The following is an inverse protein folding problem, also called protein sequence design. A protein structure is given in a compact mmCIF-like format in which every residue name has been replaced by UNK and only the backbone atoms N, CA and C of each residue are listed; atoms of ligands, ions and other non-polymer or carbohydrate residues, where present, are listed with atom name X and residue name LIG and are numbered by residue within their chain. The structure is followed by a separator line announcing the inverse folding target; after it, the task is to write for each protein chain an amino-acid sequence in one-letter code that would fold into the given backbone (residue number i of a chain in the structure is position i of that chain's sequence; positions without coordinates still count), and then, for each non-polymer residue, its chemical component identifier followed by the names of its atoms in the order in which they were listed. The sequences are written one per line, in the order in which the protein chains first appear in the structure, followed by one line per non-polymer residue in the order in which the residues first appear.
data_IF_528930955335
#
_entry.id   IF_528930955335
#
_cell.length_a   1.000
_cell.length_b   1.000
_cell.length_c   1.000
_cell.angle_alpha   90.00
_cell.angle_beta   90.00
_cell.angle_gamma   90.00
#
_symmetry.space_group_name_H-M   'P 1'
#
loop_
_entity.id
_entity.type
_entity.pdbx_description
1 polymer ?
#
# COMPACT_ATOMS: atom_id res chain seq x y z
N UNK A 1 -0.96 6.71 -1.23
CA UNK A 1 -0.77 8.28 -0.69
C UNK A 1 0.67 8.89 -0.81
N UNK A 2 0.63 10.02 -1.76
CA UNK A 2 2.09 10.85 -1.75
C UNK A 2 2.02 12.13 -0.68
N UNK A 3 2.79 12.27 -0.39
CA UNK A 3 3.46 13.89 0.26
C UNK A 3 3.96 14.46 -0.01
N UNK A 4 4.43 15.80 -0.20
CA UNK A 4 5.45 16.76 -0.79
C UNK A 4 6.00 17.25 0.90
N UNK A 5 7.56 16.89 0.75
CA UNK A 5 8.23 17.99 1.42
C UNK A 5 9.01 18.48 1.49
N UNK A 6 9.30 19.63 2.03
CA UNK A 6 10.53 20.97 2.14
C UNK A 6 11.62 20.74 2.83
N UNK A 7 12.55 20.96 2.87
CA UNK A 7 14.23 21.04 3.76
C UNK A 7 15.33 21.16 3.29
N UNK A 8 16.50 21.11 4.06
CA UNK A 8 17.66 21.48 3.40
C UNK A 8 18.28 20.33 2.91
N UNK A 9 18.29 19.44 3.24
CA UNK A 9 18.88 18.26 2.37
C UNK A 9 17.87 16.90 2.62
N UNK A 10 18.31 16.01 1.20
CA UNK A 10 17.56 14.84 0.97
C UNK A 10 17.61 14.17 2.03
N UNK A 11 18.59 13.58 2.74
CA UNK A 11 18.78 12.97 4.60
C UNK A 11 17.36 13.35 5.01
N UNK A 12 17.54 15.10 5.31
CA UNK A 12 16.74 15.33 6.36
C UNK A 12 15.36 14.94 6.13
N UNK A 13 15.04 14.64 4.44
CA UNK A 13 13.86 14.29 3.97
C UNK A 13 13.53 13.12 4.09
N UNK A 14 13.95 12.58 3.85
CA UNK A 14 13.73 10.95 4.21
C UNK A 14 13.57 10.48 5.52
N UNK A 15 14.50 10.86 6.22
CA UNK A 15 13.58 11.30 7.76
C UNK A 15 12.36 11.28 8.27
N UNK A 16 12.32 12.61 7.90
CA UNK A 16 10.32 13.10 7.92
C UNK A 16 10.17 12.58 7.20
N UNK A 17 10.00 12.01 5.80
CA UNK A 17 8.92 11.39 5.29
C UNK A 17 8.83 9.67 5.55
N UNK A 18 9.71 9.34 6.49
CA UNK A 18 9.54 7.93 7.04
C UNK A 18 8.99 8.03 8.37
N UNK A 19 8.99 9.06 9.13
CA UNK A 19 8.49 9.15 9.96
C UNK A 19 6.65 9.79 10.11
N UNK A 20 6.47 10.27 8.76
CA UNK A 20 5.66 10.63 8.88
C UNK A 20 4.33 9.99 8.09
N UNK A 21 5.41 8.66 7.07
CA UNK A 21 4.13 7.59 6.35
C UNK A 21 4.16 6.77 6.88
N UNK A 22 5.19 6.35 8.29
CA UNK A 22 5.20 5.33 9.27
C UNK A 22 5.92 4.14 8.04
N UNK A 23 6.91 4.29 7.50
CA UNK A 23 7.65 3.30 7.12
C UNK A 23 9.13 3.83 7.31
N UNK A 24 9.95 2.49 6.71
CA UNK A 24 11.72 2.37 6.64
C UNK A 24 12.26 2.92 5.54
N UNK A 25 13.30 3.54 5.66
CA UNK A 25 13.96 3.95 4.14
C UNK A 25 13.65 2.84 2.71
N UNK A 26 14.33 1.48 3.53
CA UNK A 26 13.48 0.52 2.38
C UNK A 26 12.42 0.66 1.79
N UNK A 27 11.34 0.91 2.30
CA UNK A 27 9.99 1.30 1.94
C UNK A 27 9.35 2.25 0.97
N UNK A 28 10.41 3.68 1.15
CA UNK A 28 10.51 4.66 0.91
C UNK A 28 10.62 4.94 -0.65
N UNK A 29 9.46 4.95 -1.40
CA UNK A 29 9.65 6.41 -2.89
C UNK A 29 9.72 7.53 -3.28
N UNK A 30 10.74 8.02 -3.26
CA UNK A 30 10.22 9.65 -3.91
C UNK A 30 10.51 9.91 -5.01
N UNK A 31 10.23 11.06 -5.38
CA UNK A 31 10.52 12.04 -6.91
C UNK A 31 11.24 13.09 -6.00
N UNK A 32 12.53 14.09 -6.84
CA UNK A 32 13.14 15.12 -6.11
C UNK A 32 12.18 16.30 -7.07
N UNK A 33 11.31 17.20 -6.17
CA UNK A 33 10.49 17.98 -7.08
C UNK A 33 11.64 19.19 -7.45
N UNK A 34 12.26 19.84 -6.35
CA UNK A 34 12.78 20.67 -6.58
C UNK A 34 13.91 20.97 -5.66
N UNK A 35 15.33 21.17 -6.57
CA UNK A 35 17.01 21.61 -5.91
C UNK A 35 17.28 22.92 -5.93
N UNK A 36 17.66 23.60 -5.38
CA UNK A 36 18.16 25.08 -5.63
C UNK A 36 19.00 25.33 -4.10
N UNK A 37 20.60 26.03 -5.12
CA UNK A 37 21.52 26.11 -3.92
C UNK A 37 21.45 28.03 -5.00
N UNK A 38 20.84 28.87 -3.72
CA UNK A 38 20.60 30.03 -4.66
C UNK A 38 22.23 30.71 -3.79
N UNK A 39 22.99 31.08 -4.37
CA UNK A 39 24.32 32.09 -4.01
C UNK A 39 23.93 33.09 -3.96
N UNK A 40 23.00 33.66 -2.32
CA UNK A 40 22.65 35.29 -2.47
C UNK A 40 23.65 36.40 -2.59
N UNK A 41 23.08 37.21 -2.89
CA UNK A 41 24.03 38.42 -3.50
C UNK A 41 24.07 39.57 -2.00
N UNK A 42 23.34 38.54 -0.83
CA UNK A 42 23.70 39.37 0.85
C UNK A 42 24.35 37.88 1.77
N UNK A 43 24.76 36.87 0.83
CA UNK A 43 26.20 35.86 2.02
C UNK A 43 24.89 34.79 2.92
N UNK A 44 23.93 34.64 2.91
CA UNK A 44 22.99 33.69 3.49
C UNK A 44 22.91 32.55 2.78
N UNK A 45 23.77 31.17 2.17
CA UNK A 45 23.27 30.33 1.60
C UNK A 45 21.95 29.60 1.82
N UNK A 46 21.12 29.15 0.96
CA UNK A 46 19.90 28.63 1.81
C UNK A 46 20.05 27.44 0.17
N UNK A 47 20.35 25.95 0.92
CA UNK A 47 20.20 25.11 0.36
C UNK A 47 18.78 24.75 0.26
N UNK A 48 17.28 24.26 -0.80
CA UNK A 48 15.91 24.05 -0.83
C UNK A 48 15.74 22.93 -1.32
N UNK A 49 15.21 22.17 -0.61
CA UNK A 49 15.20 20.90 -1.59
C UNK A 49 13.88 20.35 -1.33
N UNK A 50 12.62 20.16 -2.43
CA UNK A 50 11.37 19.31 -2.33
C UNK A 50 11.20 18.27 -2.59
N UNK A 51 10.69 17.39 -1.95
CA UNK A 51 10.74 15.98 -2.50
C UNK A 51 9.06 15.35 -2.47
N UNK A 52 8.36 14.54 -3.11
CA UNK A 52 7.19 14.39 -2.87
C UNK A 52 7.56 12.30 -2.61
N UNK A 53 7.19 12.12 -2.16
CA UNK A 53 7.77 10.51 -1.44
C UNK A 53 6.34 9.64 -0.94
N UNK A 54 6.26 8.47 -0.85
CA UNK A 54 5.52 7.84 -0.76
C UNK A 54 6.23 6.31 -0.55
N UNK A 55 5.25 6.02 0.30
CA UNK A 55 5.98 3.69 0.43
C UNK A 55 5.28 3.17 -0.70
N UNK A 56 6.22 2.63 -0.95
CA UNK A 56 6.52 1.77 -2.14
C UNK A 56 5.35 0.84 -2.52
N UNK A 57 4.69 0.98 -3.50
CA UNK A 57 3.44 -0.22 -4.10
C UNK A 57 3.65 -1.65 -3.62
N UNK A 58 4.76 -2.16 -3.76
CA UNK A 58 4.98 -3.26 -3.43
C UNK A 58 4.99 -3.78 -1.94
N UNK A 59 5.18 -2.98 -0.73
CA UNK A 59 5.19 -2.87 0.95
C UNK A 59 3.83 -2.94 1.09
N UNK A 60 3.17 -1.51 0.23
CA UNK A 60 1.29 -1.08 0.44
C UNK A 60 0.67 -2.37 0.00
N UNK A 61 0.96 -3.26 -1.39
CA UNK A 61 0.21 -4.26 -1.88
C UNK A 61 0.47 -5.50 -0.75
N UNK A 62 1.49 -6.20 -0.47
CA UNK A 62 2.20 -7.06 0.26
C UNK A 62 1.55 -7.17 1.74
N UNK A 63 1.57 -6.13 2.70
CA UNK A 63 0.57 -5.85 3.58
C UNK A 63 -1.03 -6.05 3.50
N UNK A 64 -1.68 -5.66 2.74
CA UNK A 64 -2.82 -5.77 2.45
C UNK A 64 -3.39 -6.72 2.00
N UNK A 65 -2.50 -7.47 1.28
CA UNK A 65 -2.21 -8.84 0.69
C UNK A 65 -2.36 -10.10 1.83
N UNK A 66 -1.27 -9.39 2.98
CA UNK A 66 -1.77 -10.57 4.10
C UNK A 66 -2.65 -11.09 5.20
N UNK A 67 -2.86 -9.38 4.73
CA UNK A 67 -4.10 -8.98 6.20
C UNK A 67 -5.37 -9.51 5.57
N UNK A 68 -5.84 -9.22 3.65
CA UNK A 68 -6.65 -9.99 3.62
C UNK A 68 -6.73 -11.45 3.34
N UNK A 69 -5.43 -12.21 3.70
CA UNK A 69 -5.57 -13.02 3.24
C UNK A 69 -5.71 -14.09 4.68
N UNK A 70 -5.42 -13.34 5.40
CA UNK A 70 -5.57 -13.81 7.10
C UNK A 70 -6.90 -14.06 7.49
N UNK A 71 -7.88 -12.98 6.98
CA UNK A 71 -9.25 -12.71 7.26
C UNK A 71 -9.79 -13.61 6.62
N UNK A 72 -9.44 -13.96 5.01
CA UNK A 72 -10.43 -14.31 4.61
C UNK A 72 -10.33 -16.51 5.09
N UNK A 73 -8.90 -16.69 5.27
CA UNK A 73 -8.67 -17.84 6.01
C UNK A 73 -9.21 -18.47 7.20
N UNK A 74 -9.47 -17.28 8.33
CA UNK A 74 -9.90 -17.11 9.13
C UNK A 74 -11.72 -17.44 9.16
N UNK A 75 -11.86 -16.59 8.65
CA UNK A 75 -13.34 -16.75 8.27
C UNK A 75 -13.99 -18.07 7.80
N UNK A 76 -13.36 -18.74 6.41
CA UNK A 76 -13.62 -19.88 5.70
C UNK A 76 -13.38 -21.08 6.16
N UNK A 77 -12.32 -20.88 7.03
CA UNK A 77 -12.21 -21.96 8.12
C UNK A 77 -13.33 -21.94 9.53
N UNK A 78 -13.49 -20.83 10.48
CA UNK A 78 -14.39 -20.79 10.74
C UNK A 78 -15.86 -21.38 10.32
N UNK A 79 -16.24 -20.70 9.25
CA UNK A 79 -17.58 -21.95 8.75
C UNK A 79 -16.96 -23.45 7.70
N UNK A 80 -16.18 -23.45 8.18
CA UNK A 80 -15.59 -24.96 7.28
C UNK A 80 -16.17 -24.92 6.47
N UNK A 81 -15.89 -24.15 5.21
CA UNK A 81 -15.16 -23.93 3.91
C UNK A 81 -14.40 -24.78 3.67
N UNK A 82 -14.58 -25.84 2.62
CA UNK A 82 -12.93 -26.00 1.81
C UNK A 82 -12.99 -25.30 0.58
N UNK A 83 -12.22 -23.98 0.34
CA UNK A 83 -11.68 -22.71 -0.65
C UNK A 83 -10.38 -23.17 0.31
N UNK A 84 -9.74 -23.06 -1.08
CA UNK A 84 -8.16 -22.78 -1.62
C UNK A 84 -8.18 -21.48 -1.64
N UNK A 85 -7.24 -20.23 -1.36
CA UNK A 85 -6.85 -18.79 -1.72
C UNK A 85 -5.32 -19.21 -2.89
N UNK A 86 -5.22 -18.22 -3.87
CA UNK A 86 -4.80 -18.02 -4.74
C UNK A 86 -4.30 -16.10 -4.68
N UNK A 87 -3.06 -15.69 -4.52
CA UNK A 87 -3.09 -14.06 -4.68
C UNK A 87 -2.17 -13.88 -5.57
N UNK A 88 -2.58 -12.70 -6.24
CA UNK A 88 -2.28 -12.46 -7.57
C UNK A 88 -1.78 -10.73 -7.42
N UNK A 89 -0.50 -9.94 -7.21
CA UNK A 89 -0.56 -8.83 -6.66
C UNK A 89 -0.52 -8.07 -8.18
N UNK A 90 -1.23 -7.11 -8.30
CA UNK A 90 -1.30 -6.44 -9.54
C UNK A 90 -0.61 -4.86 -9.81
N UNK A 91 -0.20 -4.89 -9.21
CA UNK A 91 1.02 -3.44 -9.20
C UNK A 91 0.51 -2.35 -9.62
N UNK A 92 0.40 -2.76 -10.92
CA UNK A 92 -0.13 -1.64 -11.48
C UNK A 92 -1.23 -0.86 -11.60
N UNK A 93 -1.89 -1.48 -11.45
CA UNK A 93 -3.54 -1.45 -10.96
C UNK A 93 -4.18 -1.04 -8.94
N UNK A 94 -2.50 -1.59 -8.12
CA UNK A 94 -2.90 -0.76 -7.16
C UNK A 94 -3.48 -2.28 -6.57
N UNK A 95 -3.78 -3.20 -6.90
CA UNK A 95 -5.12 -3.93 -6.30
C UNK A 95 -4.23 -5.48 -6.54
N UNK A 96 -4.65 -6.10 -5.24
CA UNK A 96 -5.09 -7.68 -5.00
C UNK A 96 -5.84 -8.49 -5.42
N UNK A 97 -5.62 -9.33 -6.09
CA UNK A 97 -6.08 -10.12 -6.51
C UNK A 97 -6.76 -11.33 -6.14
N UNK A 98 -7.68 -11.87 -5.16
CA UNK A 98 -7.72 -13.08 -4.56
C UNK A 98 -8.88 -14.24 -5.34
N UNK A 99 -8.12 -15.53 -5.60
CA UNK A 99 -8.60 -16.52 -6.39
C UNK A 99 -9.20 -17.50 -5.46
N UNK A 100 -10.77 -17.58 -5.08
CA UNK A 100 -11.06 -18.75 -4.07
C UNK A 100 -11.65 -20.02 -5.42
N UNK A 101 -10.75 -21.01 -4.82
CA UNK A 101 -10.74 -22.18 -5.88
C UNK A 101 -11.46 -23.41 -4.31
N UNK A 102 -12.21 -24.42 -4.84
CA UNK A 102 -12.57 -25.45 -4.08
C UNK A 102 -14.15 -25.98 -4.32
N UNK A 103 -14.54 -26.58 -4.14
CA UNK A 103 -15.84 -27.02 -3.82
C UNK A 103 -17.28 -26.65 -3.32
N UNK A 104 -16.77 -25.68 -2.25
CA UNK A 104 -17.90 -24.90 -1.75
C UNK A 104 -18.08 -23.71 -2.29
N UNK A 105 -16.82 -23.17 -2.87
CA UNK A 105 -16.66 -21.53 -3.69
C UNK A 105 -18.69 -21.58 -4.54
N UNK A 106 -19.22 -22.68 -5.06
CA UNK A 106 -20.62 -22.63 -5.56
C UNK A 106 -21.69 -22.05 -4.37
N UNK A 107 -21.39 -21.94 -3.21
CA UNK A 107 -22.02 -21.58 -2.16
C UNK A 107 -22.41 -20.08 -2.12
N UNK A 108 -21.17 -19.19 -2.43
CA UNK A 108 -20.61 -18.12 -2.59
C UNK A 108 -21.17 -16.99 -3.73
N UNK A 109 -21.42 -18.15 -4.47
CA UNK A 109 -22.05 -17.75 -6.12
C UNK A 109 -23.36 -17.76 -6.64
N UNK A 110 -24.11 -18.16 -5.00
CA UNK A 110 -25.49 -18.40 -5.47
C UNK A 110 -26.12 -16.99 -5.27
N UNK A 111 -27.13 -16.75 -5.84
CA UNK A 111 -28.40 -15.51 -5.61
C UNK A 111 -27.99 -14.22 -5.95
N UNK A 112 -27.03 -14.85 -7.11
CA UNK A 112 -26.63 -13.67 -7.90
C UNK A 112 -25.09 -13.00 -7.34
N UNK A 113 -24.49 -13.77 -6.89
CA UNK A 113 -23.26 -13.61 -6.03
C UNK A 113 -23.04 -12.75 -4.53
N UNK A 114 -24.12 -12.53 -4.03
CA UNK A 114 -24.02 -11.53 -2.62
C UNK A 114 -23.26 -11.71 -1.93
N UNK A 115 -23.15 -13.18 -1.19
CA UNK A 115 -22.31 -13.57 0.03
C UNK A 115 -20.55 -13.41 -0.97
N UNK A 116 -20.42 -13.58 -2.06
CA UNK A 116 -19.22 -13.24 -2.63
C UNK A 116 -18.55 -11.59 -2.42
N UNK A 117 -19.69 -10.70 -2.89
CA UNK A 117 -20.02 -9.18 -2.72
C UNK A 117 -19.76 -9.04 -1.60
N UNK A 118 -20.07 -9.15 -0.48
CA UNK A 118 -20.09 -9.38 1.08
C UNK A 118 -18.68 -9.61 1.25
N UNK A 119 -18.19 -10.35 0.80
CA UNK A 119 -16.70 -11.12 1.36
C UNK A 119 -15.87 -10.09 0.78
N UNK A 120 -15.91 -9.48 -0.87
CA UNK A 120 -14.58 -8.46 -1.39
C UNK A 120 -14.63 -7.46 -0.70
N UNK A 121 -16.11 -6.70 -0.07
CA UNK A 121 -16.46 -5.66 0.73
C UNK A 121 -15.88 -5.69 2.17
N UNK A 122 -15.99 -7.02 2.75
CA UNK A 122 -15.77 -6.48 4.34
C UNK A 122 -13.55 -6.78 3.87
N UNK A 123 -13.37 -7.77 3.51
CA UNK A 123 -12.04 -8.02 2.53
C UNK A 123 -11.13 -6.63 2.39
N UNK A 124 -11.99 -5.40 1.58
CA UNK A 124 -11.32 -4.39 1.50
C UNK A 124 -11.28 -3.28 2.85
N UNK A 125 -11.93 -3.56 3.88
CA UNK A 125 -12.08 -2.94 4.99
C UNK A 125 -11.13 -3.41 6.01
N UNK A 126 -10.23 -4.18 6.08
CA UNK A 126 -9.37 -5.09 6.67
C UNK A 126 -7.64 -4.21 6.71
#
# INVERSE_FOLDING_TARGET
MEKEFEGKSLDQLVEIACEELGCVPEDLEFEILEFSSSSGLLGIPGKKVRIKARIKADKVLSERANRALMFLKELLNYAEFKIDLKTNILKDKMQVEIILLGEDVKYLIQNGAETLTALEFLTNKV
#
